data_IF_802403601794
#
_entry.id   IF_802403601794
#
_cell.length_a   1.000
_cell.length_b   1.000
_cell.length_c   1.000
_cell.angle_alpha   90.00
_cell.angle_beta   90.00
_cell.angle_gamma   90.00
#
_symmetry.space_group_name_H-M   'P 1'
#
loop_
_entity.id
_entity.type
_entity.pdbx_description
1 polymer ?
2 non-polymer ?
3 non-polymer ?
4 non-polymer ?
5 non-polymer ?
6 water ?
#
# COMPACT_ATOMS: atom_id res chain seq x y z
N UNK A 1 -8.47 3.48 -6.90
CA UNK A 1 -9.55 4.03 -7.75
C UNK A 1 -10.40 2.89 -8.29
N UNK A 2 -11.70 2.93 -8.01
CA UNK A 2 -12.67 1.88 -8.43
C UNK A 2 -13.13 2.06 -9.88
N UNK A 3 -13.57 0.96 -10.47
CA UNK A 3 -14.11 0.92 -11.86
C UNK A 3 -15.57 1.38 -11.83
N UNK A 4 -15.86 2.55 -12.38
CA UNK A 4 -17.22 3.12 -12.47
C UNK A 4 -18.23 2.10 -13.10
N UNK A 5 -17.74 1.21 -13.96
CA UNK A 5 -18.55 0.20 -14.62
C UNK A 5 -19.18 -0.76 -13.64
N UNK A 6 -18.49 -1.07 -12.52
CA UNK A 6 -19.04 -1.96 -11.49
C UNK A 6 -20.21 -1.30 -10.75
N UNK A 7 -20.17 0.04 -10.60
CA UNK A 7 -21.26 0.78 -9.98
C UNK A 7 -22.47 0.69 -10.92
N UNK A 8 -22.23 0.76 -12.23
CA UNK A 8 -23.28 0.65 -13.24
C UNK A 8 -23.84 -0.75 -13.38
N UNK A 9 -22.94 -1.78 -13.41
CA UNK A 9 -23.33 -3.16 -13.72
C UNK A 9 -23.64 -4.06 -12.55
N UNK A 10 -23.04 -3.83 -11.36
CA UNK A 10 -23.35 -4.63 -10.16
C UNK A 10 -23.47 -3.70 -8.91
N UNK A 11 -24.34 -2.66 -8.94
CA UNK A 11 -24.42 -1.77 -7.77
C UNK A 11 -24.70 -2.44 -6.41
N UNK A 12 -25.55 -3.48 -6.38
CA UNK A 12 -25.86 -4.21 -5.15
C UNK A 12 -24.63 -4.88 -4.58
N UNK A 13 -23.79 -5.50 -5.45
CA UNK A 13 -22.52 -6.13 -5.05
C UNK A 13 -21.58 -5.06 -4.46
N UNK A 14 -21.51 -3.87 -5.11
CA UNK A 14 -20.66 -2.76 -4.68
C UNK A 14 -21.16 -2.26 -3.30
N UNK A 15 -22.49 -2.05 -3.15
CA UNK A 15 -23.11 -1.64 -1.88
C UNK A 15 -22.79 -2.62 -0.77
N UNK A 16 -22.87 -3.93 -1.10
CA UNK A 16 -22.61 -5.03 -0.15
C UNK A 16 -21.15 -5.01 0.34
N UNK A 17 -20.20 -4.82 -0.57
CA UNK A 17 -18.77 -4.83 -0.26
C UNK A 17 -18.37 -3.58 0.56
N UNK A 18 -18.99 -2.41 0.27
CA UNK A 18 -18.77 -1.16 1.03
C UNK A 18 -19.33 -1.29 2.45
N UNK A 19 -20.56 -1.82 2.58
CA UNK A 19 -21.24 -2.05 3.84
C UNK A 19 -20.45 -3.02 4.72
N UNK A 20 -19.98 -4.15 4.14
CA UNK A 20 -19.16 -5.14 4.86
C UNK A 20 -17.90 -4.53 5.52
N UNK A 21 -17.31 -3.48 4.92
CA UNK A 21 -16.12 -2.77 5.47
C UNK A 21 -16.49 -1.83 6.65
N UNK A 22 -17.80 -1.65 6.87
CA UNK A 22 -18.33 -0.74 7.87
C UNK A 22 -18.60 0.63 7.28
N UNK A 23 -18.46 0.76 5.95
CA UNK A 23 -18.67 2.02 5.25
C UNK A 23 -20.12 2.23 4.76
N UNK A 24 -20.43 3.47 4.36
CA UNK A 24 -21.76 3.85 3.92
C UNK A 24 -22.03 3.41 2.47
N UNK A 25 -22.94 2.44 2.22
CA UNK A 25 -23.23 2.01 0.83
C UNK A 25 -24.00 3.05 -0.01
N UNK A 26 -24.60 4.09 0.64
CA UNK A 26 -25.35 5.15 -0.04
C UNK A 26 -24.50 5.93 -1.06
N UNK A 27 -23.16 5.84 -0.95
CA UNK A 27 -22.22 6.45 -1.90
C UNK A 27 -22.45 5.90 -3.34
N UNK A 28 -22.98 4.66 -3.46
CA UNK A 28 -23.25 4.01 -4.74
C UNK A 28 -24.41 4.73 -5.42
N UNK A 29 -25.41 5.15 -4.62
CA UNK A 29 -26.54 5.90 -5.14
C UNK A 29 -26.13 7.31 -5.55
N UNK A 30 -25.22 7.95 -4.78
CA UNK A 30 -24.70 9.29 -5.05
C UNK A 30 -23.89 9.26 -6.35
N UNK A 31 -23.07 8.20 -6.56
CA UNK A 31 -22.28 8.02 -7.77
C UNK A 31 -23.19 7.83 -8.98
N UNK A 32 -24.17 6.89 -8.91
CA UNK A 32 -25.10 6.63 -10.01
C UNK A 32 -25.94 7.85 -10.39
N UNK A 33 -26.28 8.72 -9.42
CA UNK A 33 -27.04 9.95 -9.64
C UNK A 33 -26.18 10.92 -10.48
N UNK A 34 -24.90 11.04 -10.11
CA UNK A 34 -23.99 11.91 -10.84
C UNK A 34 -23.76 11.32 -12.23
N UNK A 35 -23.62 9.98 -12.32
CA UNK A 35 -23.43 9.29 -13.61
C UNK A 35 -24.59 9.55 -14.60
N UNK A 36 -25.84 9.53 -14.10
CA UNK A 36 -27.04 9.79 -14.89
C UNK A 36 -27.04 11.27 -15.36
N UNK A 37 -26.70 12.23 -14.47
CA UNK A 37 -26.60 13.64 -14.85
C UNK A 37 -25.55 13.82 -15.96
N UNK A 38 -24.41 13.11 -15.83
CA UNK A 38 -23.29 13.11 -16.75
C UNK A 38 -23.74 12.59 -18.11
N UNK A 39 -24.45 11.45 -18.10
CA UNK A 39 -25.01 10.79 -19.27
C UNK A 39 -25.96 11.72 -20.02
N UNK A 40 -26.82 12.45 -19.29
CA UNK A 40 -27.77 13.41 -19.86
C UNK A 40 -27.03 14.60 -20.51
N UNK A 41 -25.98 15.12 -19.83
CA UNK A 41 -25.15 16.22 -20.31
C UNK A 41 -24.47 15.83 -21.63
N UNK A 42 -23.82 14.64 -21.67
CA UNK A 42 -23.18 14.16 -22.89
C UNK A 42 -24.20 14.04 -24.04
N UNK A 43 -25.31 13.32 -23.78
CA UNK A 43 -26.40 13.10 -24.73
C UNK A 43 -26.96 14.42 -25.27
N UNK A 44 -27.10 15.44 -24.41
CA UNK A 44 -27.62 16.75 -24.84
C UNK A 44 -26.57 17.50 -25.69
N UNK A 45 -25.25 17.37 -25.37
CA UNK A 45 -24.15 17.98 -26.14
C UNK A 45 -24.14 17.37 -27.56
N UNK A 46 -24.32 16.03 -27.64
CA UNK A 46 -24.36 15.29 -28.91
C UNK A 46 -25.53 15.74 -29.78
N UNK A 47 -26.74 15.98 -29.19
CA UNK A 47 -27.89 16.50 -29.96
C UNK A 47 -27.58 17.91 -30.45
N UNK A 48 -26.81 18.69 -29.67
CA UNK A 48 -26.40 20.04 -30.03
C UNK A 48 -25.38 20.05 -31.15
N UNK A 49 -24.40 19.11 -31.11
CA UNK A 49 -23.36 19.01 -32.13
C UNK A 49 -23.99 18.58 -33.45
N UNK A 50 -25.01 17.70 -33.40
CA UNK A 50 -25.76 17.23 -34.58
C UNK A 50 -26.57 18.40 -35.16
N UNK A 51 -27.20 19.20 -34.28
CA UNK A 51 -27.98 20.36 -34.69
C UNK A 51 -27.06 21.40 -35.34
N UNK A 52 -25.84 21.57 -34.80
CA UNK A 52 -24.83 22.49 -35.32
C UNK A 52 -24.40 22.07 -36.72
N UNK A 53 -24.25 20.74 -36.95
CA UNK A 53 -23.88 20.22 -38.27
C UNK A 53 -24.95 20.61 -39.29
N UNK A 54 -26.25 20.42 -38.95
CA UNK A 54 -27.38 20.82 -39.80
C UNK A 54 -27.32 22.33 -40.08
N UNK A 55 -27.09 23.15 -39.02
CA UNK A 55 -27.00 24.61 -39.11
C UNK A 55 -25.84 25.03 -40.05
N UNK A 56 -24.61 24.47 -39.88
CA UNK A 56 -23.43 24.79 -40.70
C UNK A 56 -23.60 24.45 -42.17
N UNK A 57 -24.27 23.31 -42.46
CA UNK A 57 -24.56 22.87 -43.82
C UNK A 57 -25.50 23.89 -44.47
N UNK A 58 -26.47 24.41 -43.69
CA UNK A 58 -27.44 25.44 -44.12
C UNK A 58 -26.74 26.76 -44.42
N UNK A 59 -25.78 27.18 -43.57
CA UNK A 59 -24.99 28.41 -43.77
C UNK A 59 -24.17 28.33 -45.07
N UNK A 60 -23.49 27.18 -45.31
CA UNK A 60 -22.70 26.89 -46.51
C UNK A 60 -23.59 26.85 -47.75
N UNK A 61 -24.82 26.27 -47.61
CA UNK A 61 -25.80 26.18 -48.70
C UNK A 61 -26.35 27.58 -49.03
N UNK A 62 -26.57 28.42 -48.00
CA UNK A 62 -27.07 29.78 -48.17
C UNK A 62 -25.97 30.69 -48.71
N UNK A 63 -24.70 30.40 -48.38
CA UNK A 63 -23.52 31.14 -48.84
C UNK A 63 -23.33 30.93 -50.35
N UNK A 64 -23.65 29.72 -50.84
CA UNK A 64 -23.55 29.37 -52.26
C UNK A 64 -24.79 29.85 -53.03
N UNK A 65 -25.98 29.80 -52.39
CA UNK A 65 -27.26 30.20 -52.98
C UNK A 65 -27.56 31.72 -52.93
N UNK A 66 -26.92 32.46 -52.01
CA UNK A 66 -27.10 33.90 -51.75
C UNK A 66 -28.54 34.26 -51.38
CA UNK A 69 -28.84 33.81 -43.03
C UNK A 69 -28.44 34.29 -41.64
N UNK A 70 -28.88 35.49 -41.26
CA UNK A 70 -28.59 36.11 -39.96
C UNK A 70 -29.14 35.30 -38.78
N UNK A 71 -30.29 34.61 -38.97
CA UNK A 71 -30.91 33.77 -37.93
C UNK A 71 -30.18 32.43 -37.79
N UNK A 72 -29.70 31.84 -38.90
CA UNK A 72 -28.94 30.59 -38.82
C UNK A 72 -27.53 30.89 -38.26
N UNK A 73 -27.02 32.14 -38.44
CA UNK A 73 -25.74 32.60 -37.88
C UNK A 73 -25.90 32.74 -36.34
N UNK A 74 -27.00 33.41 -35.90
CA UNK A 74 -27.35 33.60 -34.49
C UNK A 74 -27.55 32.24 -33.79
N UNK A 75 -28.26 31.31 -34.42
CA UNK A 75 -28.48 29.95 -33.84
C UNK A 75 -27.13 29.24 -33.72
N UNK A 76 -26.27 29.40 -34.73
CA UNK A 76 -24.94 28.75 -34.71
C UNK A 76 -24.14 29.28 -33.51
N UNK A 77 -24.23 30.58 -33.25
CA UNK A 77 -23.50 31.21 -32.11
C UNK A 77 -24.03 30.63 -30.79
N UNK A 78 -25.35 30.53 -30.62
CA UNK A 78 -25.98 29.99 -29.41
C UNK A 78 -25.56 28.53 -29.16
N UNK A 79 -25.57 27.72 -30.24
CA UNK A 79 -25.18 26.32 -30.16
C UNK A 79 -23.72 26.19 -29.72
N UNK A 80 -22.84 27.05 -30.26
CA UNK A 80 -21.43 27.08 -29.92
C UNK A 80 -21.24 27.41 -28.46
N UNK A 81 -22.00 28.42 -27.97
CA UNK A 81 -21.99 28.86 -26.58
C UNK A 81 -22.44 27.75 -25.62
N UNK A 82 -23.59 27.13 -25.92
CA UNK A 82 -24.19 26.04 -25.13
C UNK A 82 -23.32 24.79 -25.03
N UNK A 83 -22.61 24.43 -26.11
CA UNK A 83 -21.73 23.26 -26.15
C UNK A 83 -20.53 23.53 -25.23
N UNK A 84 -19.98 24.76 -25.29
CA UNK A 84 -18.86 25.20 -24.49
C UNK A 84 -19.25 25.14 -23.00
N UNK A 85 -20.49 25.57 -22.67
CA UNK A 85 -21.05 25.54 -21.33
C UNK A 85 -21.19 24.07 -20.88
N UNK A 86 -21.78 23.20 -21.75
CA UNK A 86 -21.94 21.78 -21.44
C UNK A 86 -20.60 21.06 -21.26
N UNK A 87 -19.55 21.50 -21.97
CA UNK A 87 -18.23 20.93 -21.84
C UNK A 87 -17.61 21.25 -20.47
N UNK A 88 -17.80 22.50 -19.97
CA UNK A 88 -17.27 22.86 -18.67
C UNK A 88 -18.06 22.13 -17.57
N UNK A 89 -19.40 22.02 -17.75
CA UNK A 89 -20.29 21.31 -16.82
C UNK A 89 -19.88 19.82 -16.70
N UNK A 90 -19.52 19.20 -17.83
CA UNK A 90 -19.11 17.80 -17.86
C UNK A 90 -17.76 17.60 -17.14
N UNK A 91 -16.80 18.52 -17.35
CA UNK A 91 -15.49 18.47 -16.71
C UNK A 91 -15.66 18.50 -15.18
N UNK A 92 -16.61 19.33 -14.71
CA UNK A 92 -16.92 19.52 -13.30
C UNK A 92 -17.54 18.28 -12.70
N UNK A 93 -18.56 17.71 -13.36
CA UNK A 93 -19.21 16.49 -12.87
C UNK A 93 -18.20 15.33 -12.83
N UNK A 94 -17.29 15.27 -13.82
CA UNK A 94 -16.28 14.21 -13.90
C UNK A 94 -15.36 14.32 -12.70
N UNK A 95 -14.89 15.55 -12.38
CA UNK A 95 -13.99 15.83 -11.25
C UNK A 95 -14.69 15.56 -9.95
N UNK A 96 -16.00 15.89 -9.87
CA UNK A 96 -16.82 15.61 -8.69
C UNK A 96 -16.94 14.08 -8.49
N UNK A 97 -17.21 13.33 -9.57
CA UNK A 97 -17.31 11.86 -9.51
C UNK A 97 -15.99 11.21 -9.09
N UNK A 98 -14.88 11.66 -9.72
CA UNK A 98 -13.51 11.21 -9.42
C UNK A 98 -13.13 11.49 -7.94
N UNK A 99 -13.57 12.62 -7.41
CA UNK A 99 -13.34 13.02 -6.02
C UNK A 99 -13.95 12.04 -5.04
N UNK A 100 -15.18 11.60 -5.34
CA UNK A 100 -15.87 10.64 -4.50
C UNK A 100 -15.24 9.26 -4.68
N UNK A 101 -15.06 8.83 -5.93
CA UNK A 101 -14.53 7.51 -6.26
C UNK A 101 -13.17 7.21 -5.73
N UNK A 102 -12.24 8.19 -5.76
CA UNK A 102 -10.87 7.95 -5.30
C UNK A 102 -10.80 7.81 -3.77
N UNK A 103 -11.90 8.13 -3.09
CA UNK A 103 -11.98 8.04 -1.63
C UNK A 103 -12.62 6.73 -1.14
N UNK A 104 -13.05 5.87 -2.07
CA UNK A 104 -13.67 4.59 -1.69
C UNK A 104 -12.59 3.50 -1.62
N UNK A 105 -12.47 2.74 -0.51
CA UNK A 105 -11.46 1.66 -0.46
C UNK A 105 -11.68 0.58 -1.51
N UNK A 106 -10.61 -0.18 -1.84
CA UNK A 106 -10.72 -1.30 -2.77
C UNK A 106 -11.84 -2.27 -2.36
N UNK A 107 -12.57 -2.81 -3.34
CA UNK A 107 -13.65 -3.76 -3.09
C UNK A 107 -13.01 -5.05 -2.59
N UNK A 108 -13.47 -5.51 -1.43
CA UNK A 108 -12.94 -6.73 -0.80
C UNK A 108 -13.17 -7.93 -1.68
N UNK A 109 -12.30 -8.95 -1.60
CA UNK A 109 -12.55 -10.15 -2.39
C UNK A 109 -13.62 -10.94 -1.65
N UNK A 110 -14.25 -11.91 -2.36
CA UNK A 110 -15.29 -12.76 -1.78
C UNK A 110 -14.88 -13.52 -0.51
N UNK A 111 -13.63 -14.01 -0.44
CA UNK A 111 -13.17 -14.83 0.70
C UNK A 111 -12.66 -14.01 1.92
N UNK A 112 -12.80 -12.65 1.89
CA UNK A 112 -12.42 -11.83 3.04
C UNK A 112 -13.52 -12.08 4.10
N UNK A 113 -13.18 -12.59 5.30
CA UNK A 113 -14.26 -12.87 6.29
C UNK A 113 -14.82 -11.62 6.92
N UNK A 114 -16.12 -11.62 7.21
CA UNK A 114 -16.81 -10.50 7.83
C UNK A 114 -16.32 -10.30 9.25
N UNK A 115 -16.16 -9.05 9.63
CA UNK A 115 -15.73 -8.72 10.96
C UNK A 115 -15.71 -7.23 11.20
N UNK A 116 -15.63 -6.87 12.48
CA UNK A 116 -15.67 -5.49 12.94
C UNK A 116 -14.34 -4.96 13.47
N UNK A 117 -13.46 -5.85 13.97
CA UNK A 117 -12.16 -5.47 14.54
C UNK A 117 -11.15 -6.59 14.40
N UNK A 118 -9.89 -6.34 14.81
CA UNK A 118 -8.81 -7.31 14.73
C UNK A 118 -9.09 -8.62 15.50
N UNK A 119 -10.15 -8.67 16.35
CA UNK A 119 -10.54 -9.88 17.06
C UNK A 119 -11.22 -10.86 16.11
N UNK A 120 -11.84 -10.32 15.05
CA UNK A 120 -12.52 -11.07 14.01
C UNK A 120 -11.59 -11.49 12.86
N UNK A 121 -10.28 -11.16 12.94
CA UNK A 121 -9.33 -11.61 11.91
C UNK A 121 -9.25 -13.13 12.04
N UNK A 122 -9.23 -13.86 10.91
CA UNK A 122 -9.29 -15.31 10.97
C UNK A 122 -7.89 -15.91 10.92
N UNK A 123 -7.52 -16.62 11.98
CA UNK A 123 -6.23 -17.31 12.06
C UNK A 123 -6.24 -18.48 11.06
N UNK A 124 -5.32 -18.49 10.11
CA UNK A 124 -5.30 -19.56 9.11
C UNK A 124 -4.13 -20.55 9.35
N UNK A 125 -3.14 -20.14 10.14
CA UNK A 125 -1.95 -20.93 10.40
C UNK A 125 -1.17 -20.39 11.57
N UNK A 126 -0.43 -21.29 12.24
CA UNK A 126 0.51 -21.03 13.30
C UNK A 126 1.74 -21.85 12.96
N UNK A 127 2.91 -21.28 13.17
CA UNK A 127 4.19 -21.98 13.03
C UNK A 127 5.00 -21.72 14.31
N UNK A 128 5.66 -22.77 14.78
CA UNK A 128 6.49 -22.75 15.98
C UNK A 128 5.74 -22.64 17.28
N UNK A 129 6.42 -22.88 18.39
CA UNK A 129 5.74 -22.79 19.69
C UNK A 129 6.38 -21.68 20.54
N UNK A 130 5.58 -20.73 21.08
CA UNK A 130 6.17 -19.69 21.92
C UNK A 130 7.10 -20.23 23.00
N UNK A 131 8.24 -19.59 23.16
CA UNK A 131 9.24 -19.99 24.14
C UNK A 131 8.65 -20.03 25.55
N UNK A 132 8.99 -21.11 26.24
CA UNK A 132 8.60 -21.36 27.62
C UNK A 132 9.85 -21.07 28.45
N UNK A 133 9.88 -19.87 29.06
CA UNK A 133 11.05 -19.35 29.80
C UNK A 133 11.19 -19.94 31.18
N UNK A 134 12.44 -20.10 31.65
CA UNK A 134 12.71 -20.60 33.00
C UNK A 134 12.89 -19.40 33.95
N UNK A 135 12.87 -18.18 33.40
CA UNK A 135 13.04 -16.93 34.14
C UNK A 135 12.03 -15.93 33.56
N UNK A 136 11.84 -14.78 34.24
CA UNK A 136 10.91 -13.74 33.75
C UNK A 136 11.54 -13.03 32.57
N UNK A 137 10.96 -13.12 31.37
CA UNK A 137 11.59 -12.46 30.22
C UNK A 137 11.49 -10.94 30.30
N UNK A 138 12.57 -10.26 29.90
CA UNK A 138 12.57 -8.81 29.87
C UNK A 138 11.94 -8.38 28.55
N UNK A 139 11.31 -7.22 28.55
CA UNK A 139 10.70 -6.61 27.39
C UNK A 139 11.86 -6.05 26.53
N UNK A 140 11.69 -5.96 25.18
CA UNK A 140 12.77 -5.48 24.31
C UNK A 140 13.28 -4.07 24.65
N UNK A 141 12.40 -3.14 25.10
CA UNK A 141 12.81 -1.78 25.48
C UNK A 141 13.81 -1.79 26.63
N UNK A 142 13.66 -2.70 27.60
CA UNK A 142 14.63 -2.79 28.69
C UNK A 142 15.92 -3.44 28.22
N UNK A 143 15.83 -4.52 27.41
CA UNK A 143 17.04 -5.20 26.90
C UNK A 143 17.93 -4.29 26.04
N UNK A 144 17.32 -3.51 25.13
CA UNK A 144 18.07 -2.62 24.21
C UNK A 144 18.77 -1.51 24.97
N UNK A 145 18.20 -1.08 26.12
CA UNK A 145 18.83 -0.06 26.96
C UNK A 145 19.95 -0.66 27.77
N UNK A 146 19.69 -1.82 28.40
CA UNK A 146 20.67 -2.56 29.19
C UNK A 146 21.89 -2.95 28.36
N UNK A 147 21.67 -3.40 27.10
CA UNK A 147 22.76 -3.82 26.21
C UNK A 147 23.30 -2.70 25.34
N UNK A 148 22.75 -1.48 25.49
CA UNK A 148 23.22 -0.31 24.72
C UNK A 148 23.13 -0.58 23.21
N UNK A 149 21.95 -1.07 22.78
CA UNK A 149 21.67 -1.41 21.38
C UNK A 149 20.84 -0.31 20.78
N UNK A 150 20.13 0.45 21.64
CA UNK A 150 19.26 1.52 21.15
C UNK A 150 19.15 2.65 22.16
N UNK A 151 18.95 3.90 21.68
CA UNK A 151 18.80 5.05 22.58
C UNK A 151 17.57 5.86 22.18
N UNK A 152 16.56 5.86 23.05
CA UNK A 152 15.32 6.61 22.83
C UNK A 152 15.41 8.03 23.37
N UNK A 153 16.00 8.19 24.58
CA UNK A 153 16.07 9.51 25.25
C UNK A 153 16.86 10.49 24.41
N UNK A 154 18.02 10.07 23.92
CA UNK A 154 18.81 11.00 23.10
C UNK A 154 18.13 11.33 21.78
N UNK A 155 17.40 10.38 21.18
CA UNK A 155 16.70 10.66 19.93
C UNK A 155 15.54 11.64 20.15
N UNK A 156 14.94 11.64 21.36
CA UNK A 156 13.83 12.58 21.68
C UNK A 156 14.38 13.99 21.67
N UNK A 157 15.64 14.14 22.08
CA UNK A 157 16.38 15.41 22.12
C UNK A 157 16.52 15.98 20.71
N UNK A 158 16.85 15.12 19.75
CA UNK A 158 17.11 15.57 18.37
C UNK A 158 15.90 15.56 17.44
N UNK A 159 14.91 14.69 17.70
CA UNK A 159 13.75 14.55 16.79
C UNK A 159 12.35 14.52 17.47
N UNK A 160 12.30 14.48 18.80
CA UNK A 160 11.04 14.37 19.49
C UNK A 160 10.73 12.92 19.81
N UNK A 161 9.57 12.69 20.40
CA UNK A 161 9.15 11.35 20.79
C UNK A 161 9.01 10.42 19.60
N UNK A 162 9.24 9.12 19.84
CA UNK A 162 9.05 8.02 18.90
C UNK A 162 10.04 8.04 17.72
N UNK A 163 11.28 8.39 18.04
CA UNK A 163 12.44 8.25 17.16
C UNK A 163 13.46 7.48 18.00
N UNK A 164 14.48 6.88 17.37
CA UNK A 164 15.47 6.11 18.12
C UNK A 164 16.85 6.21 17.44
N UNK A 165 17.94 6.09 18.23
CA UNK A 165 19.27 5.90 17.66
C UNK A 165 19.54 4.40 17.83
N UNK A 166 20.02 3.70 16.81
CA UNK A 166 20.41 2.30 17.00
C UNK A 166 21.89 2.36 17.15
N UNK A 167 22.39 1.77 18.23
CA UNK A 167 23.82 1.94 18.62
C UNK A 167 24.62 0.64 18.70
N UNK A 168 25.86 0.71 18.22
CA UNK A 168 26.82 -0.42 18.30
C UNK A 168 26.21 -1.65 17.64
N UNK A 169 26.06 -2.73 18.40
CA UNK A 169 25.50 -4.02 17.94
C UNK A 169 24.03 -3.83 17.55
N UNK A 170 23.36 -2.83 18.12
CA UNK A 170 21.98 -2.52 17.74
C UNK A 170 21.90 -2.09 16.29
N UNK A 171 22.78 -1.16 15.90
CA UNK A 171 22.89 -0.68 14.51
C UNK A 171 23.40 -1.84 13.61
N UNK A 172 24.35 -2.64 14.12
CA UNK A 172 24.88 -3.79 13.38
C UNK A 172 23.76 -4.83 13.11
N UNK A 173 22.95 -5.15 14.14
CA UNK A 173 21.84 -6.08 13.98
C UNK A 173 20.80 -5.57 12.98
N UNK A 174 20.49 -4.25 13.00
CA UNK A 174 19.49 -3.67 12.07
C UNK A 174 19.97 -3.87 10.62
N UNK A 175 21.25 -3.55 10.38
CA UNK A 175 21.94 -3.70 9.11
C UNK A 175 21.98 -5.19 8.67
N UNK A 176 22.37 -6.08 9.59
CA UNK A 176 22.42 -7.53 9.33
C UNK A 176 21.03 -8.05 8.95
N UNK A 177 19.95 -7.56 9.60
CA UNK A 177 18.58 -7.99 9.28
C UNK A 177 18.19 -7.58 7.85
N UNK A 178 18.52 -6.35 7.46
CA UNK A 178 18.25 -5.86 6.10
C UNK A 178 19.07 -6.63 5.08
N UNK A 179 20.36 -6.86 5.34
CA UNK A 179 21.17 -7.64 4.38
C UNK A 179 20.63 -9.05 4.24
N UNK A 180 20.37 -9.73 5.36
CA UNK A 180 19.81 -11.09 5.37
C UNK A 180 18.47 -11.17 4.59
N UNK A 181 17.53 -10.26 4.90
CA UNK A 181 16.19 -10.21 4.29
C UNK A 181 16.25 -10.01 2.81
N UNK A 182 17.08 -9.05 2.36
CA UNK A 182 17.24 -8.77 0.94
C UNK A 182 17.90 -9.96 0.26
N UNK A 183 18.95 -10.54 0.87
CA UNK A 183 19.65 -11.69 0.26
C UNK A 183 18.68 -12.81 0.06
N UNK A 184 17.85 -13.09 1.08
CA UNK A 184 16.83 -14.16 0.99
C UNK A 184 15.89 -13.90 -0.19
N UNK A 185 15.27 -12.71 -0.26
CA UNK A 185 14.30 -12.44 -1.33
C UNK A 185 14.88 -12.40 -2.74
N UNK A 186 16.13 -11.92 -2.88
CA UNK A 186 16.77 -11.87 -4.20
C UNK A 186 17.36 -13.21 -4.64
N UNK A 187 18.02 -13.98 -3.72
CA UNK A 187 18.70 -15.22 -4.15
C UNK A 187 17.79 -16.45 -4.07
N UNK A 188 16.73 -16.40 -3.26
CA UNK A 188 15.88 -17.59 -3.12
C UNK A 188 14.47 -17.39 -3.62
N UNK A 189 13.95 -16.13 -3.64
CA UNK A 189 12.56 -15.85 -3.97
C UNK A 189 12.30 -15.11 -5.30
N UNK A 190 13.36 -14.87 -6.08
CA UNK A 190 13.31 -14.26 -7.40
C UNK A 190 12.93 -12.79 -7.50
N UNK A 191 13.17 -11.99 -6.44
CA UNK A 191 12.88 -10.55 -6.45
C UNK A 191 14.13 -9.80 -6.91
N UNK A 192 13.93 -8.66 -7.54
CA UNK A 192 15.00 -7.82 -8.05
C UNK A 192 15.19 -6.75 -6.99
N UNK A 193 16.43 -6.59 -6.57
CA UNK A 193 16.78 -5.60 -5.55
C UNK A 193 16.55 -4.19 -6.09
N UNK A 194 16.03 -3.30 -5.25
CA UNK A 194 15.77 -1.91 -5.61
C UNK A 194 16.05 -1.02 -4.42
N UNK A 195 16.52 0.20 -4.71
CA UNK A 195 16.67 1.27 -3.69
C UNK A 195 15.86 2.45 -4.23
N UNK A 196 15.11 3.13 -3.38
CA UNK A 196 14.12 4.13 -3.87
C UNK A 196 14.29 5.50 -3.24
N UNK A 197 13.75 6.56 -3.89
CA UNK A 197 13.70 7.86 -3.28
C UNK A 197 12.78 7.79 -2.06
N UNK A 198 13.20 8.42 -0.97
CA UNK A 198 12.42 8.46 0.27
C UNK A 198 11.52 9.71 0.28
N UNK A 199 11.61 10.55 -0.75
CA UNK A 199 10.74 11.74 -0.84
C UNK A 199 10.01 11.59 -2.16
N UNK A 200 8.67 11.70 -2.17
CA UNK A 200 7.89 11.54 -3.42
C UNK A 200 6.87 12.67 -3.57
N UNK A 201 6.40 12.92 -4.83
CA UNK A 201 5.42 13.98 -5.07
C UNK A 201 3.99 13.49 -4.72
N UNK A 202 2.98 14.38 -4.84
CA UNK A 202 1.57 14.06 -4.55
C UNK A 202 0.98 13.02 -5.54
N UNK A 203 1.34 13.08 -6.85
CA UNK A 203 0.81 12.08 -7.81
C UNK A 203 1.19 10.63 -7.43
N UNK A 204 2.41 10.46 -6.95
CA UNK A 204 2.93 9.17 -6.52
C UNK A 204 2.19 8.72 -5.25
N UNK A 205 1.94 9.66 -4.31
CA UNK A 205 1.25 9.32 -3.07
C UNK A 205 -0.22 8.97 -3.35
N UNK A 206 -0.81 9.60 -4.38
CA UNK A 206 -2.15 9.30 -4.84
C UNK A 206 -2.13 7.93 -5.52
N UNK A 207 -1.13 7.69 -6.37
CA UNK A 207 -0.96 6.43 -7.10
C UNK A 207 -1.21 5.18 -6.27
N UNK A 208 -0.59 5.10 -5.07
CA UNK A 208 -0.74 3.92 -4.22
C UNK A 208 -1.88 4.03 -3.16
N UNK A 209 -2.62 5.14 -3.14
CA UNK A 209 -3.80 5.27 -2.28
C UNK A 209 -3.65 6.03 -0.97
N UNK A 210 -2.41 6.49 -0.64
CA UNK A 210 -2.20 7.26 0.60
C UNK A 210 -2.84 8.64 0.50
N UNK A 211 -2.97 9.17 -0.72
CA UNK A 211 -3.68 10.42 -0.94
C UNK A 211 -4.99 10.12 -1.66
N UNK A 212 -6.06 10.90 -1.42
CA UNK A 212 -6.14 12.09 -0.54
C UNK A 212 -6.48 11.84 0.94
N UNK A 213 -7.04 10.66 1.27
CA UNK A 213 -7.57 10.30 2.59
C UNK A 213 -6.57 10.25 3.76
N UNK A 214 -5.32 9.83 3.53
CA UNK A 214 -4.35 9.63 4.62
C UNK A 214 -3.19 10.64 4.61
N UNK A 215 -3.47 11.88 4.15
CA UNK A 215 -2.44 12.94 4.11
C UNK A 215 -1.90 13.27 5.50
N UNK A 216 -2.77 13.21 6.53
CA UNK A 216 -2.38 13.56 7.90
C UNK A 216 -1.51 12.52 8.57
N UNK A 217 -1.33 11.34 7.95
CA UNK A 217 -0.45 10.28 8.46
C UNK A 217 0.97 10.40 7.86
N UNK A 218 1.20 11.41 7.05
CA UNK A 218 2.47 11.61 6.35
C UNK A 218 3.23 12.86 6.75
N UNK A 219 4.57 12.84 6.62
CA UNK A 219 5.32 14.10 6.82
C UNK A 219 5.38 14.78 5.47
N UNK A 220 4.89 16.03 5.40
CA UNK A 220 4.83 16.82 4.18
C UNK A 220 5.87 17.96 4.14
N UNK A 221 6.60 18.07 3.03
CA UNK A 221 7.56 19.12 2.70
C UNK A 221 6.80 20.07 1.81
N UNK A 222 6.19 21.09 2.41
CA UNK A 222 5.30 22.03 1.73
C UNK A 222 5.94 22.85 0.58
N UNK A 223 7.21 23.31 0.72
CA UNK A 223 7.86 24.13 -0.31
C UNK A 223 8.07 23.36 -1.63
N UNK A 224 8.59 22.15 -1.56
CA UNK A 224 8.84 21.37 -2.76
C UNK A 224 7.68 20.46 -3.18
N UNK A 225 6.63 20.35 -2.37
CA UNK A 225 5.49 19.47 -2.65
C UNK A 225 5.90 18.01 -2.54
N UNK A 226 6.70 17.68 -1.57
CA UNK A 226 7.12 16.29 -1.42
C UNK A 226 6.63 15.73 -0.10
N UNK A 227 6.60 14.41 0.01
CA UNK A 227 6.21 13.75 1.25
C UNK A 227 7.27 12.72 1.54
N UNK A 228 7.58 12.46 2.83
CA UNK A 228 8.46 11.33 3.12
C UNK A 228 7.64 10.05 2.86
N UNK A 229 8.30 8.98 2.37
CA UNK A 229 7.55 7.74 2.11
C UNK A 229 7.17 7.00 3.41
N UNK A 230 5.93 6.50 3.52
CA UNK A 230 5.55 5.74 4.72
C UNK A 230 6.01 4.27 4.60
N UNK A 231 6.40 3.88 3.38
CA UNK A 231 6.80 2.51 3.01
C UNK A 231 7.38 2.55 1.62
N UNK A 232 8.32 1.63 1.29
CA UNK A 232 8.92 1.52 -0.05
C UNK A 232 7.83 1.08 -1.07
N UNK A 233 6.70 0.55 -0.59
CA UNK A 233 5.60 0.23 -1.49
C UNK A 233 5.27 1.44 -2.40
N UNK A 234 5.29 2.66 -1.84
CA UNK A 234 4.88 3.87 -2.58
C UNK A 234 5.81 4.10 -3.81
N UNK A 235 7.13 4.28 -3.68
CA UNK A 235 7.96 4.44 -4.88
C UNK A 235 8.13 3.16 -5.68
N UNK A 236 8.15 1.98 -5.03
CA UNK A 236 8.29 0.72 -5.76
C UNK A 236 7.09 0.45 -6.70
N UNK A 237 5.87 0.64 -6.22
CA UNK A 237 4.68 0.43 -7.06
C UNK A 237 4.60 1.51 -8.16
N UNK A 238 5.03 2.73 -7.84
CA UNK A 238 4.95 3.86 -8.76
C UNK A 238 6.04 3.89 -9.82
N UNK A 239 6.97 2.93 -9.78
CA UNK A 239 8.03 2.75 -10.76
C UNK A 239 7.43 2.66 -12.15
N UNK A 240 6.28 1.99 -12.29
CA UNK A 240 5.59 1.84 -13.56
C UNK A 240 4.39 2.77 -13.74
N UNK A 241 4.32 3.86 -12.95
CA UNK A 241 3.20 4.78 -13.12
C UNK A 241 3.17 5.39 -14.56
N UNK A 242 1.95 5.56 -15.12
CA UNK A 242 1.70 6.15 -16.44
C UNK A 242 2.53 5.46 -17.51
N UNK A 243 2.58 4.14 -17.47
CA UNK A 243 3.46 3.41 -18.39
C UNK A 243 2.78 2.10 -18.81
N UNK A 244 3.11 1.61 -20.00
CA UNK A 244 2.57 0.30 -20.43
C UNK A 244 3.73 -0.70 -20.27
N UNK A 245 3.59 -1.64 -19.34
CA UNK A 245 4.65 -2.67 -19.16
C UNK A 245 4.65 -3.54 -20.42
N UNK A 246 5.84 -3.86 -20.91
CA UNK A 246 5.95 -4.56 -22.17
C UNK A 246 5.65 -6.05 -22.11
N UNK A 247 5.27 -6.66 -23.27
CA UNK A 247 5.04 -8.12 -23.31
C UNK A 247 6.25 -8.91 -22.79
N UNK A 248 5.98 -10.00 -22.08
CA UNK A 248 7.03 -10.89 -21.55
C UNK A 248 7.72 -10.42 -20.27
N UNK A 249 7.41 -9.20 -19.81
CA UNK A 249 8.02 -8.64 -18.61
C UNK A 249 7.36 -9.17 -17.33
N UNK A 250 6.01 -9.16 -17.29
CA UNK A 250 5.27 -9.63 -16.11
C UNK A 250 5.43 -11.14 -15.85
N UNK A 251 5.62 -11.59 -14.59
CA UNK A 251 5.64 -10.82 -13.33
C UNK A 251 6.92 -10.06 -13.03
N UNK A 252 6.78 -8.83 -12.53
CA UNK A 252 7.87 -7.99 -12.09
C UNK A 252 7.83 -8.06 -10.59
N UNK A 253 8.92 -8.52 -9.98
CA UNK A 253 9.06 -8.72 -8.55
C UNK A 253 10.17 -7.85 -7.98
N UNK A 254 9.82 -6.85 -7.14
CA UNK A 254 10.80 -5.97 -6.55
C UNK A 254 10.96 -6.19 -5.06
N UNK A 255 12.18 -6.02 -4.56
CA UNK A 255 12.46 -6.06 -3.11
C UNK A 255 13.46 -5.01 -2.76
N UNK A 256 13.35 -4.46 -1.57
CA UNK A 256 14.35 -3.51 -1.11
C UNK A 256 14.07 -2.95 0.26
N UNK A 257 15.08 -2.38 0.88
CA UNK A 257 14.86 -1.74 2.17
C UNK A 257 14.67 -0.25 1.94
N UNK A 258 14.10 0.43 2.90
CA UNK A 258 13.96 1.90 2.91
C UNK A 258 13.66 2.25 4.36
N UNK A 259 14.00 3.47 4.74
CA UNK A 259 13.50 4.03 5.99
C UNK A 259 12.03 4.34 5.62
N UNK A 260 11.13 4.26 6.58
CA UNK A 260 9.68 4.47 6.48
C UNK A 260 9.25 5.50 7.47
N UNK A 261 8.49 6.49 7.01
CA UNK A 261 8.15 7.67 7.84
C UNK A 261 6.67 7.83 8.00
N UNK A 262 6.21 7.83 9.24
CA UNK A 262 4.78 7.93 9.57
C UNK A 262 4.56 8.92 10.69
N UNK A 263 3.69 9.91 10.44
CA UNK A 263 3.44 10.96 11.41
C UNK A 263 2.64 10.46 12.66
N UNK A 264 1.98 9.28 12.54
CA UNK A 264 1.16 8.55 13.53
C UNK A 264 0.28 9.46 14.37
N UNK A 265 -0.54 10.30 13.68
CA UNK A 265 -1.51 11.24 14.30
C UNK A 265 -2.46 10.59 15.30
N UNK A 271 2.10 1.53 23.28
CA UNK A 271 3.32 1.38 22.48
C UNK A 271 4.29 2.56 22.71
N UNK A 272 4.27 3.17 23.92
CA UNK A 272 5.13 4.31 24.28
C UNK A 272 6.58 3.87 24.48
N UNK A 273 6.78 2.64 24.94
CA UNK A 273 8.12 2.09 25.15
C UNK A 273 8.45 1.11 24.06
N UNK A 274 9.56 1.36 23.38
CA UNK A 274 10.07 0.44 22.37
C UNK A 274 10.08 0.74 20.89
N UNK A 275 10.23 -0.34 20.13
CA UNK A 275 10.40 -0.33 18.69
C UNK A 275 9.16 -0.69 17.90
N UNK A 276 8.03 -0.88 18.54
CA UNK A 276 6.83 -1.33 17.83
C UNK A 276 6.22 -0.21 16.96
N UNK A 277 6.12 1.00 17.49
CA UNK A 277 5.53 2.15 16.80
C UNK A 277 6.44 3.39 16.87
N UNK A 278 7.18 3.63 15.80
CA UNK A 278 8.07 4.81 15.66
C UNK A 278 7.66 5.66 14.48
N UNK A 279 8.14 6.92 14.44
CA UNK A 279 7.90 7.79 13.29
C UNK A 279 8.78 7.38 12.14
N UNK A 280 9.91 6.73 12.46
CA UNK A 280 10.82 6.24 11.44
C UNK A 280 11.28 4.85 11.81
N UNK A 281 11.15 3.92 10.87
CA UNK A 281 11.58 2.54 11.04
C UNK A 281 12.06 2.03 9.72
N UNK A 282 12.77 0.89 9.71
CA UNK A 282 13.24 0.29 8.47
C UNK A 282 12.36 -0.88 8.13
N UNK A 283 12.17 -1.12 6.84
CA UNK A 283 11.36 -2.25 6.39
C UNK A 283 11.91 -2.79 5.08
N UNK A 284 12.02 -4.12 4.95
CA UNK A 284 12.39 -4.74 3.69
C UNK A 284 11.04 -5.10 3.04
N UNK A 285 10.73 -4.42 1.95
CA UNK A 285 9.47 -4.53 1.24
C UNK A 285 9.53 -5.45 0.03
N UNK A 286 8.41 -6.09 -0.28
CA UNK A 286 8.21 -6.89 -1.49
C UNK A 286 7.06 -6.24 -2.28
N UNK A 287 7.26 -6.00 -3.59
CA UNK A 287 6.24 -5.41 -4.46
C UNK A 287 6.19 -6.23 -5.71
N UNK A 288 4.98 -6.60 -6.17
CA UNK A 288 4.83 -7.38 -7.41
C UNK A 288 3.83 -6.73 -8.37
N UNK A 289 4.10 -6.84 -9.67
CA UNK A 289 3.24 -6.39 -10.76
C UNK A 289 2.90 -7.67 -11.45
N UNK A 290 1.62 -7.98 -11.49
CA UNK A 290 1.15 -9.26 -12.01
C UNK A 290 0.05 -9.13 -13.03
N UNK A 291 -0.08 -10.15 -13.87
CA UNK A 291 -1.23 -10.25 -14.78
C UNK A 291 -2.44 -10.57 -13.84
N UNK A 292 -3.66 -10.08 -14.12
CA UNK A 292 -4.80 -10.31 -13.21
C UNK A 292 -5.03 -11.78 -12.83
N UNK A 293 -4.88 -12.72 -13.80
CA UNK A 293 -5.07 -14.15 -13.53
C UNK A 293 -3.92 -14.74 -12.66
N UNK A 294 -2.89 -13.95 -12.35
CA UNK A 294 -1.75 -14.44 -11.54
C UNK A 294 -1.66 -13.87 -10.12
N UNK A 295 -2.46 -12.84 -9.84
CA UNK A 295 -2.33 -12.09 -8.59
C UNK A 295 -2.72 -12.85 -7.35
N UNK A 296 -3.71 -13.73 -7.44
CA UNK A 296 -4.13 -14.50 -6.27
C UNK A 296 -3.07 -15.49 -5.87
N UNK A 297 -2.42 -16.20 -6.83
CA UNK A 297 -1.31 -17.12 -6.47
C UNK A 297 -0.12 -16.33 -5.94
N UNK A 298 0.14 -15.15 -6.53
CA UNK A 298 1.23 -14.24 -6.16
C UNK A 298 1.10 -13.83 -4.69
N UNK A 299 -0.15 -13.54 -4.21
CA UNK A 299 -0.41 -13.22 -2.80
C UNK A 299 0.05 -14.34 -1.89
N UNK A 300 -0.29 -15.58 -2.27
CA UNK A 300 0.09 -16.77 -1.51
C UNK A 300 1.59 -16.93 -1.47
N UNK A 301 2.25 -16.89 -2.65
CA UNK A 301 3.71 -16.99 -2.79
C UNK A 301 4.44 -15.89 -1.98
N UNK A 302 3.96 -14.64 -2.08
CA UNK A 302 4.53 -13.50 -1.39
C UNK A 302 4.42 -13.64 0.12
N UNK A 303 3.24 -14.06 0.62
CA UNK A 303 3.05 -14.26 2.07
C UNK A 303 4.04 -15.35 2.55
N UNK A 304 4.18 -16.43 1.76
CA UNK A 304 5.12 -17.52 2.07
C UNK A 304 6.57 -17.01 2.11
N UNK A 305 6.93 -16.11 1.15
CA UNK A 305 8.26 -15.50 1.11
C UNK A 305 8.56 -14.73 2.43
N UNK A 306 7.55 -14.01 2.97
CA UNK A 306 7.68 -13.27 4.24
C UNK A 306 7.82 -14.25 5.44
N UNK A 307 7.00 -15.32 5.44
CA UNK A 307 7.03 -16.38 6.48
C UNK A 307 8.39 -17.08 6.52
N UNK A 308 9.05 -17.24 5.34
CA UNK A 308 10.37 -17.88 5.26
C UNK A 308 11.42 -17.18 6.15
N UNK A 309 11.30 -15.85 6.33
CA UNK A 309 12.19 -15.03 7.16
C UNK A 309 11.94 -15.41 8.62
N UNK A 310 10.65 -15.45 9.04
CA UNK A 310 10.26 -15.78 10.42
C UNK A 310 10.70 -17.18 10.77
N UNK A 311 10.44 -18.12 9.84
CA UNK A 311 10.81 -19.51 10.00
C UNK A 311 12.30 -19.73 10.13
N UNK A 312 13.10 -19.18 9.20
CA UNK A 312 14.55 -19.32 9.27
C UNK A 312 15.10 -18.61 10.50
N UNK A 313 14.49 -17.47 10.94
CA UNK A 313 14.93 -16.79 12.15
C UNK A 313 14.48 -17.47 13.47
N UNK A 314 13.70 -18.56 13.37
CA UNK A 314 13.18 -19.31 14.51
C UNK A 314 12.20 -18.50 15.33
N UNK A 315 11.41 -17.65 14.67
CA UNK A 315 10.44 -16.80 15.37
C UNK A 315 8.99 -17.32 15.25
N UNK A 316 8.40 -17.87 16.34
CA UNK A 316 7.02 -18.35 16.27
C UNK A 316 6.05 -17.24 15.82
N UNK A 317 5.11 -17.60 14.95
CA UNK A 317 4.19 -16.60 14.44
C UNK A 317 2.88 -17.25 14.10
N UNK A 318 1.92 -16.42 13.73
CA UNK A 318 0.65 -16.85 13.21
C UNK A 318 0.30 -16.01 11.99
N UNK A 319 -0.38 -16.62 11.00
CA UNK A 319 -0.88 -15.98 9.79
C UNK A 319 -2.37 -15.81 9.98
N UNK A 320 -2.88 -14.58 9.78
CA UNK A 320 -4.31 -14.27 9.86
C UNK A 320 -4.79 -13.63 8.56
N UNK A 321 -6.08 -13.72 8.28
CA UNK A 321 -6.71 -13.04 7.15
C UNK A 321 -7.43 -11.89 7.79
N UNK A 322 -7.11 -10.68 7.37
CA UNK A 322 -7.77 -9.50 7.93
C UNK A 322 -9.27 -9.54 7.59
N UNK A 323 -10.12 -9.26 8.60
CA UNK A 323 -11.56 -9.27 8.38
C UNK A 323 -11.98 -8.02 7.63
N UNK A 324 -13.23 -7.96 7.15
CA UNK A 324 -13.74 -6.85 6.36
C UNK A 324 -13.58 -5.47 7.05
N UNK A 325 -13.76 -5.42 8.36
CA UNK A 325 -13.67 -4.19 9.12
C UNK A 325 -12.25 -3.73 9.42
N UNK A 326 -11.27 -4.63 9.23
CA UNK A 326 -9.86 -4.40 9.52
C UNK A 326 -8.96 -4.18 8.32
N UNK A 327 -9.33 -4.71 7.15
CA UNK A 327 -8.54 -4.57 5.93
C UNK A 327 -8.37 -3.09 5.57
N UNK A 328 -7.16 -2.75 5.11
CA UNK A 328 -6.75 -1.42 4.69
C UNK A 328 -7.41 -0.93 3.41
N UNK A 329 -6.99 0.28 2.99
CA UNK A 329 -7.59 1.03 1.92
C UNK A 329 -7.42 0.46 0.51
N UNK A 330 -6.18 0.13 0.12
CA UNK A 330 -5.90 -0.30 -1.24
C UNK A 330 -6.03 -1.82 -1.48
N UNK A 331 -5.97 -2.61 -0.41
CA UNK A 331 -6.09 -4.08 -0.52
C UNK A 331 -7.50 -4.59 -0.82
N UNK A 332 -7.56 -5.67 -1.62
CA UNK A 332 -8.77 -6.41 -1.88
C UNK A 332 -8.79 -7.58 -0.90
N UNK A 333 -7.59 -8.09 -0.55
CA UNK A 333 -7.41 -9.17 0.43
C UNK A 333 -6.04 -9.01 1.09
N UNK A 334 -5.98 -9.14 2.43
CA UNK A 334 -4.72 -9.03 3.17
C UNK A 334 -4.55 -10.18 4.15
N UNK A 335 -3.32 -10.71 4.18
CA UNK A 335 -2.85 -11.63 5.23
C UNK A 335 -1.89 -10.82 6.10
N UNK A 336 -2.00 -10.95 7.41
CA UNK A 336 -1.03 -10.34 8.29
C UNK A 336 -0.27 -11.48 8.98
N UNK A 337 1.03 -11.30 9.18
CA UNK A 337 1.85 -12.24 9.94
C UNK A 337 2.05 -11.55 11.26
N UNK A 338 1.86 -12.29 12.34
CA UNK A 338 1.97 -11.75 13.69
C UNK A 338 2.94 -12.63 14.45
N UNK A 339 4.02 -12.02 14.97
CA UNK A 339 5.12 -12.72 15.63
C UNK A 339 4.87 -12.82 17.14
N UNK A 340 5.31 -13.93 17.75
CA UNK A 340 5.19 -14.06 19.21
C UNK A 340 6.11 -13.03 19.91
N UNK A 341 5.53 -12.23 20.81
CA UNK A 341 6.25 -11.21 21.54
C UNK A 341 6.06 -11.47 23.03
N UNK A 342 7.03 -12.11 23.73
CA UNK A 342 6.82 -12.40 25.16
C UNK A 342 6.29 -11.23 26.00
N UNK A 343 6.77 -9.98 25.79
CA UNK A 343 6.31 -8.83 26.61
C UNK A 343 4.84 -8.49 26.40
N UNK A 344 4.33 -8.84 25.23
CA UNK A 344 2.96 -8.60 24.83
C UNK A 344 2.09 -9.81 25.28
N UNK A 345 2.74 -10.98 25.54
CA UNK A 345 2.13 -12.27 25.88
C UNK A 345 1.10 -12.64 24.79
N UNK A 346 1.45 -12.29 23.55
CA UNK A 346 0.57 -12.49 22.40
C UNK A 346 1.35 -12.29 21.11
N UNK A 347 0.71 -12.54 19.97
CA UNK A 347 1.27 -12.35 18.65
C UNK A 347 1.09 -10.88 18.27
N UNK A 348 2.10 -10.32 17.64
CA UNK A 348 2.10 -8.92 17.27
C UNK A 348 2.42 -8.80 15.79
N UNK A 349 1.62 -8.02 15.06
CA UNK A 349 1.81 -7.82 13.61
C UNK A 349 3.26 -7.43 13.27
N UNK A 350 3.87 -8.16 12.32
CA UNK A 350 5.23 -7.95 11.86
C UNK A 350 5.22 -7.78 10.33
N UNK A 351 4.12 -8.19 9.67
CA UNK A 351 3.97 -8.05 8.23
C UNK A 351 2.53 -7.93 7.83
N UNK A 352 2.33 -7.23 6.72
CA UNK A 352 1.06 -7.10 6.05
C UNK A 352 1.33 -7.44 4.56
N UNK A 353 0.68 -8.50 4.03
CA UNK A 353 0.79 -8.93 2.63
C UNK A 353 -0.56 -8.78 1.94
N UNK A 354 -0.60 -7.94 0.91
CA UNK A 354 -1.85 -7.62 0.23
C UNK A 354 -1.86 -7.77 -1.27
N UNK A 355 -3.01 -8.19 -1.78
CA UNK A 355 -3.29 -8.15 -3.21
C UNK A 355 -4.18 -6.91 -3.40
N UNK A 356 -3.69 -5.92 -4.14
CA UNK A 356 -4.47 -4.68 -4.37
C UNK A 356 -5.23 -4.76 -5.70
N UNK A 357 -5.18 -5.90 -6.36
CA UNK A 357 -5.88 -6.11 -7.67
C UNK A 357 -5.50 -4.97 -8.63
N UNK A 358 -6.49 -4.32 -9.23
CA UNK A 358 -6.28 -3.24 -10.24
C UNK A 358 -6.48 -1.85 -9.63
N UNK A 359 -6.64 -1.77 -8.30
CA UNK A 359 -6.92 -0.54 -7.57
C UNK A 359 -5.84 0.52 -7.77
N UNK A 360 -4.59 0.19 -7.40
CA UNK A 360 -3.49 1.15 -7.55
C UNK A 360 -3.13 1.31 -9.02
N UNK A 361 -3.20 0.21 -9.80
CA UNK A 361 -2.95 0.29 -11.25
C UNK A 361 -3.89 1.30 -11.94
N UNK A 362 -5.14 1.39 -11.51
CA UNK A 362 -6.06 2.36 -12.11
C UNK A 362 -5.73 3.77 -11.66
N UNK A 363 -5.39 3.93 -10.40
CA UNK A 363 -5.01 5.22 -9.81
C UNK A 363 -3.77 5.78 -10.49
N UNK A 364 -2.73 4.93 -10.65
CA UNK A 364 -1.43 5.29 -11.19
C UNK A 364 -1.27 5.02 -12.70
N UNK A 365 -2.33 4.54 -13.38
CA UNK A 365 -2.30 4.21 -14.82
C UNK A 365 -1.15 3.25 -15.17
N UNK A 366 -1.04 2.14 -14.42
CA UNK A 366 -0.04 1.08 -14.63
C UNK A 366 -0.71 0.02 -15.52
N UNK A 367 -0.32 -0.03 -16.78
CA UNK A 367 -0.89 -0.98 -17.70
C UNK A 367 0.16 -1.96 -18.21
N UNK A 368 -0.29 -2.95 -18.99
CA UNK A 368 0.58 -3.94 -19.65
C UNK A 368 -0.08 -4.45 -20.91
N UNK A 369 0.72 -5.05 -21.80
CA UNK A 369 0.26 -5.66 -23.06
C UNK A 369 0.79 -7.09 -23.06
N UNK A 370 -0.07 -8.08 -23.40
CA UNK A 370 0.34 -9.49 -23.47
C UNK A 370 1.27 -9.79 -24.66
N UNK A 371 1.03 -9.15 -25.82
CA UNK A 371 1.81 -9.21 -27.07
C UNK A 371 1.79 -7.81 -27.70
N UNK A 372 2.52 -7.57 -28.83
CA UNK A 372 2.60 -6.25 -29.45
C UNK A 372 1.25 -5.68 -29.92
N UNK A 373 0.35 -6.56 -30.40
CA UNK A 373 -0.96 -6.15 -30.92
C UNK A 373 -2.02 -6.01 -29.85
N UNK A 374 -1.84 -6.67 -28.71
CA UNK A 374 -2.79 -6.66 -27.58
C UNK A 374 -3.23 -5.25 -27.09
N UNK A 375 -4.47 -5.16 -26.62
CA UNK A 375 -5.06 -3.95 -26.05
C UNK A 375 -4.46 -3.83 -24.64
N UNK A 376 -3.97 -2.63 -24.22
CA UNK A 376 -3.42 -2.52 -22.85
C UNK A 376 -4.46 -2.86 -21.79
N UNK A 377 -4.01 -3.51 -20.71
CA UNK A 377 -4.86 -3.93 -19.59
C UNK A 377 -4.23 -3.40 -18.33
N UNK A 378 -5.04 -3.17 -17.31
CA UNK A 378 -4.50 -2.77 -16.00
C UNK A 378 -3.76 -3.95 -15.39
N UNK A 379 -2.58 -3.71 -14.82
CA UNK A 379 -1.85 -4.77 -14.13
C UNK A 379 -2.50 -4.93 -12.76
N UNK A 380 -2.12 -6.00 -12.02
CA UNK A 380 -2.45 -6.10 -10.61
C UNK A 380 -1.15 -5.81 -9.86
N UNK A 381 -1.25 -5.23 -8.65
CA UNK A 381 -0.10 -4.90 -7.81
C UNK A 381 -0.31 -5.51 -6.46
N UNK A 382 0.80 -5.96 -5.85
CA UNK A 382 0.80 -6.59 -4.53
C UNK A 382 1.96 -5.98 -3.79
N UNK A 383 1.84 -5.92 -2.48
CA UNK A 383 2.89 -5.46 -1.60
C UNK A 383 2.83 -6.24 -0.31
N UNK A 384 4.00 -6.51 0.26
CA UNK A 384 4.12 -7.29 1.49
C UNK A 384 5.39 -7.01 2.24
N UNK A 385 5.33 -6.93 3.58
CA UNK A 385 6.53 -6.68 4.39
C UNK A 385 7.33 -8.00 4.51
N UNK A 386 8.63 -7.95 4.26
CA UNK A 386 9.46 -9.14 4.35
C UNK A 386 10.82 -8.93 5.02
N UNK A 387 10.91 -8.33 6.22
CA UNK A 387 9.81 -7.87 7.10
C UNK A 387 10.02 -6.44 7.59
N UNK A 388 9.11 -5.95 8.47
CA UNK A 388 9.34 -4.69 9.18
C UNK A 388 10.52 -5.04 10.07
N UNK A 389 11.62 -4.28 9.92
CA UNK A 389 12.92 -4.61 10.55
C UNK A 389 12.91 -4.42 12.06
N UNK A 390 12.39 -3.29 12.54
CA UNK A 390 12.33 -3.00 13.97
C UNK A 390 11.53 -4.01 14.78
N UNK A 391 10.38 -4.43 14.25
CA UNK A 391 9.57 -5.46 14.91
C UNK A 391 10.27 -6.83 14.90
N UNK A 392 11.07 -7.13 13.85
CA UNK A 392 11.87 -8.39 13.84
C UNK A 392 12.96 -8.26 14.92
N UNK A 393 13.65 -7.13 14.97
CA UNK A 393 14.71 -6.81 15.94
C UNK A 393 14.11 -6.99 17.35
N UNK A 394 12.92 -6.40 17.61
CA UNK A 394 12.22 -6.56 18.89
C UNK A 394 11.91 -8.03 19.20
N UNK A 395 11.37 -8.78 18.23
CA UNK A 395 11.04 -10.21 18.41
C UNK A 395 12.29 -11.02 18.71
N UNK A 396 13.40 -10.70 18.04
CA UNK A 396 14.66 -11.41 18.25
C UNK A 396 15.18 -11.20 19.67
N UNK A 397 15.25 -9.92 20.09
CA UNK A 397 15.76 -9.47 21.38
C UNK A 397 15.01 -10.13 22.55
N UNK A 398 13.67 -10.25 22.44
CA UNK A 398 12.81 -10.88 23.47
C UNK A 398 12.89 -12.39 23.43
N UNK A 399 12.79 -13.00 22.24
CA UNK A 399 12.76 -14.47 22.11
C UNK A 399 14.09 -15.14 22.23
N UNK A 400 15.21 -14.41 21.99
CA UNK A 400 16.56 -14.98 22.07
C UNK A 400 17.35 -14.52 23.30
N UNK A 401 16.68 -13.77 24.19
CA UNK A 401 17.29 -13.31 25.43
C UNK A 401 17.74 -14.49 26.32
N UNK A 402 18.83 -14.30 27.05
CA UNK A 402 19.34 -15.28 27.99
C UNK A 402 19.07 -14.82 29.41
N UNK A 403 19.22 -15.73 30.37
CA UNK A 403 18.99 -15.46 31.78
C UNK A 403 19.89 -14.36 32.29
N UNK A 404 21.14 -14.28 31.80
CA UNK A 404 22.07 -13.21 32.23
C UNK A 404 21.79 -11.83 31.56
N UNK A 405 20.76 -11.78 30.70
CA UNK A 405 20.38 -10.54 30.02
C UNK A 405 21.04 -10.33 28.68
N UNK A 406 21.88 -11.28 28.25
CA UNK A 406 22.49 -11.20 26.93
C UNK A 406 21.48 -11.70 25.89
N UNK A 407 21.81 -11.52 24.61
CA UNK A 407 20.91 -11.95 23.54
C UNK A 407 21.72 -12.84 22.62
N UNK A 408 21.26 -14.07 22.43
CA UNK A 408 21.90 -15.01 21.53
C UNK A 408 21.51 -14.58 20.09
N UNK A 409 22.50 -14.48 19.22
CA UNK A 409 22.25 -14.13 17.82
C UNK A 409 21.64 -15.34 17.09
N UNK A 410 20.48 -15.17 16.42
CA UNK A 410 19.89 -16.31 15.69
C UNK A 410 20.88 -16.84 14.65
N UNK A 411 21.04 -18.17 14.58
CA UNK A 411 21.96 -18.86 13.68
C UNK A 411 22.12 -18.27 12.25
N UNK A 412 20.99 -18.00 11.56
CA UNK A 412 21.07 -17.47 10.20
C UNK A 412 21.67 -16.04 10.14
N UNK A 413 21.67 -15.32 11.28
CA UNK A 413 22.24 -13.97 11.30
C UNK A 413 23.71 -13.91 11.70
N UNK A 414 24.25 -15.01 12.23
CA UNK A 414 25.68 -15.10 12.66
C UNK A 414 26.66 -14.70 11.52
N UNK A 415 26.54 -15.23 10.27
CA UNK A 415 27.47 -14.79 9.22
C UNK A 415 27.27 -13.33 8.79
N UNK A 416 26.09 -12.73 9.07
CA UNK A 416 25.76 -11.32 8.78
C UNK A 416 26.19 -10.38 9.93
N UNK A 417 26.62 -10.97 11.06
CA UNK A 417 27.06 -10.26 12.27
C UNK A 417 28.58 -10.42 12.49
N UNK A 418 29.30 -10.67 11.38
CA UNK A 418 30.74 -10.86 11.40
C UNK A 418 31.17 -12.05 12.24
N UNK A 419 30.33 -13.08 12.26
CA UNK A 419 30.62 -14.30 13.03
C UNK A 419 30.27 -14.24 14.51
N UNK A 420 29.73 -13.10 14.99
CA UNK A 420 29.32 -12.96 16.40
C UNK A 420 28.13 -13.87 16.70
N UNK A 421 28.09 -14.42 17.92
CA UNK A 421 27.05 -15.36 18.32
C UNK A 421 26.17 -14.86 19.46
N UNK A 422 26.63 -13.81 20.14
CA UNK A 422 25.95 -13.23 21.28
C UNK A 422 26.12 -11.72 21.33
N UNK A 423 25.09 -11.02 21.83
CA UNK A 423 25.15 -9.59 22.08
C UNK A 423 25.36 -9.50 23.59
N UNK A 424 26.56 -9.09 23.99
CA UNK A 424 26.90 -9.00 25.40
C UNK A 424 26.72 -7.60 25.96
N UNK A 425 26.79 -7.53 27.27
CA UNK A 425 26.70 -6.32 28.07
C UNK A 425 27.91 -5.42 27.79
N UNK A 426 27.75 -4.10 27.96
CA UNK A 426 28.86 -3.15 27.72
C UNK A 426 30.15 -3.54 28.45
N UNK A 427 31.32 -3.31 27.79
CA UNK A 427 32.64 -3.60 28.36
C UNK A 427 33.02 -2.59 29.44
X LIG B 1 3.63 -1.65 2.16
X LIG B 1 2.86 -2.48 3.09
X LIG B 1 3.54 -3.82 3.33
X LIG B 1 4.76 -3.64 4.01
X LIG B 1 2.73 -1.72 4.40
X LIG B 1 3.44 -0.77 4.64
X LIG B 1 1.85 -2.14 5.36
X LIG B 1 1.74 -1.63 6.86
X LIG B 1 1.23 -0.32 6.88
X LIG B 1 1.09 -2.67 7.57
X LIG B 1 3.20 -1.62 7.43
X LIG B 1 4.03 -2.78 7.23
X LIG B 1 4.56 -3.24 8.56
X LIG B 1 5.40 -2.23 9.15
X LIG B 1 3.53 -3.57 9.63
X LIG B 1 3.09 -4.89 9.42
X LIG B 1 4.35 -3.42 10.92
X LIG B 1 5.04 -4.61 11.27
X LIG B 1 5.33 -2.30 10.56
X LIG B 1 4.97 -0.98 11.06
X LIG B 1 3.85 -0.26 10.74
X LIG B 1 3.79 0.92 11.30
X LIG B 1 4.96 0.98 12.05
X LIG B 1 5.50 1.98 12.88
X LIG B 1 4.92 3.16 13.09
X LIG B 1 6.68 1.72 13.48
X LIG B 1 7.26 0.55 13.25
X LIG B 1 6.86 -0.46 12.48
X LIG B 1 5.69 -0.18 11.91
X LIG C 1 19.35 3.55 2.22
X LIG C 1 18.53 2.88 3.14
X LIG C 1 20.66 3.96 2.90
X LIG C 1 20.37 5.00 3.78
X LIG D 1 13.32 -3.05 -13.83
X LIG D 1 13.28 -4.44 -13.63
X LIG D 1 14.46 -2.46 -12.98
X LIG D 1 15.70 -2.80 -13.57
X LIG E 1 -10.30 2.76 4.86
X LIG E 1 -10.53 4.16 4.77
X LIG E 1 -8.90 2.48 5.45
X LIG E 1 -8.84 1.14 5.87
X LIG F 1 -16.96 9.37 -14.52
X LIG F 1 -16.33 8.26 -13.88
X LIG F 1 -15.92 10.41 -14.98
X LIG F 1 -15.11 10.82 -13.89
X LIG G 1 0.68 6.35 5.66
X LIG G 1 1.40 6.94 6.75
X LIG G 1 0.80 4.87 5.68
X LIG G 1 0.50 4.31 4.39
X LIG G 1 1.27 3.14 4.10
X LIG G 1 0.53 1.90 4.48
X LIG G 1 -0.66 1.73 3.73
X LIG H 1 -0.92 -3.08 8.98
#
# INVERSE_FOLDING_TARGET
MLDIRLFRNEPDTVKSKIELRGDDPKVVDEILELDEQRRKLISATEEMKARRNKVSEEIALKKRNKENADDVIAEMRTLGDDIKEKDSQLNEIDNKMTGILCRIPNLISDDVPQGESDEDNVEVKKWGTPREFSFEPKAHWDIVEELKMADFDRAAKVSGARFVYLTNEGAQLERALMNYMITKHTTQHGYTEMMVPQLVNADTMYGTGQLPKFEEDLFKVEKEGLYTIPTAEVPLTNFYRNEIIQPGVLPEKFTGQSACFRSEAGSAGRDTRGLIRLHQFDKVEMVRFEQPEDSWNALEEMTTNAEAILEELGLPYRRVILCTGDIGFSASKTYDLEVWLPSYNDYKEISSCSNCTDFQARRANIRFKRDKAAKPELAHTLNGSGLAVGRTFAAIVENYQNEDGTVTIPEALVPFMGGKTQISKPVKELALVPRGSSAHHHHHHHHHH
SSA N10 CA CB OG C9 O9 N8 S1 O1S O2S O5' C5' C4' O4' C3' O3' C2' O2' C1' N9 C8 N7 C5 C6 N6 N1 C2 N3 C4
EDO C1 O1 C2 O2
EDO C1 O1 C2 O2
EDO C1 O1 C2 O2
EDO C1 O1 C2 O2
PEG C1 O1 C2 O2 C3 C4 O4
MG MG
#
